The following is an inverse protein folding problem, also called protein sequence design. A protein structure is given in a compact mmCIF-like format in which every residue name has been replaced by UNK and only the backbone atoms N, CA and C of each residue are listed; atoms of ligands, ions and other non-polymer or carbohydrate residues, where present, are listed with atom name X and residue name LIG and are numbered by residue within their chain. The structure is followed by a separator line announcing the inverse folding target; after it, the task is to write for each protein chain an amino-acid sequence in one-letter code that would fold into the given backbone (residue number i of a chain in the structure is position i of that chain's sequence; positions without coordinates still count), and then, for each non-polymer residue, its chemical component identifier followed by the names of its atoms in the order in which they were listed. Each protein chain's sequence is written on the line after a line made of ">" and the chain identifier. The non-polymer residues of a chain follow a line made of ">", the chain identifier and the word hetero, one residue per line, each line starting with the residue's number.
data_IF_934385410944
#
_entry.id   IF_934385410944
#
_cell.length_a   1.000
_cell.length_b   1.000
_cell.length_c   1.000
_cell.angle_alpha   90.00
_cell.angle_beta   90.00
_cell.angle_gamma   90.00
#
_symmetry.space_group_name_H-M   'P 1'
#
loop_
_entity.id
_entity.type
_entity.pdbx_description
1 polymer ?
#
# COMPACT_ATOMS: atom_id res chain seq x y z
N UNK A 1 -49.55 -14.07 -44.18
CA UNK A 1 -48.26 -13.05 -44.31
C UNK A 1 -47.75 -12.21 -43.38
N UNK A 2 -49.07 -10.82 -42.97
CA UNK A 2 -48.88 -9.97 -42.36
C UNK A 2 -48.60 -9.93 -40.83
N UNK A 3 -49.50 -10.74 -40.52
CA UNK A 3 -48.80 -10.67 -38.81
C UNK A 3 -47.77 -11.74 -38.05
N UNK A 4 -47.14 -12.56 -39.33
CA UNK A 4 -45.88 -12.39 -39.09
C UNK A 4 -44.41 -11.88 -39.31
N UNK A 5 -45.27 -10.30 -40.08
CA UNK A 5 -43.97 -9.55 -40.03
C UNK A 5 -44.32 -8.26 -39.07
N UNK A 6 -45.44 -8.19 -38.24
CA UNK A 6 -45.45 -7.64 -37.36
C UNK A 6 -45.07 -8.22 -36.04
N UNK A 7 -45.25 -9.39 -35.91
CA UNK A 7 -44.57 -10.27 -34.82
C UNK A 7 -43.30 -10.05 -34.69
N UNK A 8 -42.50 -10.22 -35.81
CA UNK A 8 -40.92 -9.84 -35.94
C UNK A 8 -40.48 -8.35 -35.84
N UNK A 9 -41.29 -7.41 -36.30
CA UNK A 9 -41.18 -6.06 -36.15
C UNK A 9 -40.85 -5.62 -34.27
N UNK A 10 -42.02 -6.34 -33.34
CA UNK A 10 -42.09 -6.29 -31.97
C UNK A 10 -40.73 -6.53 -31.62
N UNK A 11 -40.39 -8.14 -32.01
CA UNK A 11 -39.46 -8.62 -31.40
C UNK A 11 -38.18 -7.75 -31.60
N UNK A 12 -37.77 -7.46 -32.64
CA UNK A 12 -36.68 -6.42 -33.20
C UNK A 12 -36.64 -5.08 -32.42
N UNK A 13 -38.01 -4.30 -32.42
CA UNK A 13 -38.11 -3.27 -31.41
C UNK A 13 -37.34 -3.46 -30.43
N UNK A 14 -37.74 -4.74 -29.25
CA UNK A 14 -37.41 -5.47 -27.69
C UNK A 14 -35.85 -5.37 -27.86
N UNK A 15 -35.36 -6.57 -28.74
CA UNK A 15 -34.00 -6.35 -28.60
C UNK A 15 -33.37 -4.98 -28.71
N UNK A 16 -33.85 -4.10 -29.72
CA UNK A 16 -33.35 -3.00 -30.10
C UNK A 16 -33.18 -2.15 -28.27
N UNK A 17 -34.06 -2.39 -27.29
CA UNK A 17 -34.46 -1.59 -26.16
C UNK A 17 -33.28 -2.33 -25.38
N UNK A 18 -32.94 -3.68 -25.07
CA UNK A 18 -32.73 -4.49 -24.24
C UNK A 18 -31.15 -3.83 -24.67
N UNK A 19 -30.82 -3.90 -26.13
CA UNK A 19 -29.27 -3.76 -26.52
C UNK A 19 -28.78 -2.10 -25.78
N UNK A 20 -30.08 -1.25 -25.78
CA UNK A 20 -30.04 -0.20 -25.20
C UNK A 20 -29.46 -0.05 -23.77
N UNK A 21 -29.66 -0.64 -23.42
CA UNK A 21 -29.86 -1.15 -21.32
C UNK A 21 -28.57 -1.94 -21.35
N UNK A 22 -28.25 -2.60 -22.35
CA UNK A 22 -26.60 -3.59 -22.09
C UNK A 22 -25.31 -2.39 -22.34
N UNK A 23 -26.03 -1.69 -23.21
CA UNK A 23 -24.90 -0.41 -23.48
C UNK A 23 -24.57 0.45 -22.63
N UNK A 24 -25.64 0.59 -21.39
CA UNK A 24 -25.85 1.80 -20.80
C UNK A 24 -25.19 0.92 -18.98
N UNK A 25 -25.13 -0.32 -18.71
CA UNK A 25 -24.66 -1.07 -17.96
C UNK A 25 -23.21 -1.14 -18.29
N UNK A 26 -23.22 -1.53 -19.90
CA UNK A 26 -21.45 -1.56 -20.20
C UNK A 26 -20.61 -0.49 -19.77
N UNK A 27 -21.34 0.57 -19.84
CA UNK A 27 -20.49 2.00 -19.76
C UNK A 27 -20.40 2.11 -18.21
N UNK A 28 -21.28 1.86 -17.48
CA UNK A 28 -21.40 2.12 -16.04
C UNK A 28 -20.28 1.15 -15.05
N UNK A 29 -20.23 0.29 -16.20
CA UNK A 29 -19.27 -1.08 -15.72
C UNK A 29 -18.09 -0.70 -15.95
N UNK A 30 -17.57 -0.40 -17.27
CA UNK A 30 -16.04 1.23 -17.37
C UNK A 30 -16.01 1.89 -16.25
N UNK A 31 -16.61 2.71 -16.11
CA UNK A 31 -16.61 4.11 -15.35
C UNK A 31 -16.32 3.67 -13.83
N UNK A 32 -16.93 2.62 -13.55
CA UNK A 32 -16.58 2.32 -11.62
C UNK A 32 -15.22 1.34 -12.02
N UNK A 33 -14.84 0.74 -13.16
CA UNK A 33 -13.53 -0.26 -12.96
C UNK A 33 -12.52 0.72 -13.14
N UNK A 34 -12.64 1.86 -13.76
CA UNK A 34 -11.75 2.81 -13.88
C UNK A 34 -11.44 3.65 -12.32
N UNK A 35 -12.39 3.72 -11.81
CA UNK A 35 -12.39 4.73 -10.41
C UNK A 35 -11.72 3.86 -9.37
N UNK A 36 -12.00 2.33 -9.71
CA UNK A 36 -11.50 0.82 -9.04
C UNK A 36 -9.71 0.92 -9.64
N UNK A 37 -9.61 1.26 -10.33
CA UNK A 37 -8.39 0.60 -10.56
C UNK A 37 -7.18 2.04 -10.06
N UNK A 38 -7.87 3.50 -10.54
CA UNK A 38 -7.23 4.67 -9.80
C UNK A 38 -7.07 4.48 -8.07
N UNK A 39 -8.18 3.50 -7.23
CA UNK A 39 -8.08 3.50 -6.41
C UNK A 39 -6.72 2.28 -5.86
N UNK A 40 -6.94 1.30 -6.47
CA UNK A 40 -5.82 0.22 -6.40
C UNK A 40 -4.29 1.06 -6.45
N UNK A 41 -4.08 1.66 -7.56
CA UNK A 41 -3.00 2.43 -8.01
C UNK A 41 -2.24 3.68 -6.77
N UNK A 42 -3.62 4.37 -5.90
CA UNK A 42 -2.80 5.12 -4.84
C UNK A 42 -2.83 3.71 -3.43
N UNK A 43 -3.88 2.77 -3.28
CA UNK A 43 -3.02 1.58 -2.29
C UNK A 43 -1.55 1.46 -2.68
N UNK A 44 -1.13 0.88 -3.82
CA UNK A 44 0.31 -0.20 -4.29
C UNK A 44 1.38 1.43 -3.57
N UNK A 45 1.07 2.83 -4.01
CA UNK A 45 1.93 3.87 -3.89
C UNK A 45 1.79 3.48 -2.56
N UNK A 46 1.17 3.79 -1.53
CA UNK A 46 0.59 4.26 -0.14
C UNK A 46 1.70 3.01 0.60
N UNK A 47 1.17 1.99 0.18
CA UNK A 47 1.60 0.10 0.57
C UNK A 47 3.29 0.43 0.68
N UNK A 48 3.86 1.13 -0.81
CA UNK A 48 5.76 1.32 -1.00
C UNK A 48 6.25 2.01 -0.07
N UNK A 49 5.06 3.16 0.34
CA UNK A 49 5.71 4.40 0.97
C UNK A 49 6.09 3.96 2.44
N UNK A 50 4.72 3.06 2.95
CA UNK A 50 4.73 2.49 4.30
C UNK A 50 5.86 1.57 4.10
N UNK A 51 6.24 0.64 3.04
CA UNK A 51 7.57 -0.27 3.15
C UNK A 51 8.67 0.77 3.32
N UNK A 52 9.21 1.62 2.99
CA UNK A 52 9.78 2.01 2.91
C UNK A 52 10.13 3.04 4.08
N UNK A 53 9.10 3.52 4.83
CA UNK A 53 9.45 3.88 6.07
C UNK A 53 9.45 2.92 6.97
N UNK A 54 8.86 1.36 6.94
CA UNK A 54 9.30 0.44 8.02
C UNK A 54 10.34 0.60 8.05
N UNK A 55 11.23 0.65 6.83
CA UNK A 55 12.60 0.36 6.72
C UNK A 55 13.57 0.69 7.32
N UNK A 56 13.29 2.52 6.82
CA UNK A 56 13.64 3.56 7.81
C UNK A 56 13.67 3.51 9.31
N UNK A 57 12.46 3.28 9.87
CA UNK A 57 12.44 3.10 11.13
C UNK A 57 13.09 2.10 11.90
N UNK A 58 12.99 0.42 10.97
CA UNK A 58 13.85 -0.88 11.46
C UNK A 58 15.22 -0.69 11.74
N UNK A 59 15.90 0.35 10.93
CA UNK A 59 17.60 0.67 10.85
C UNK A 59 17.24 1.28 11.73
N UNK A 60 16.84 2.67 11.91
CA UNK A 60 17.39 3.31 13.26
C UNK A 60 16.43 2.91 14.63
N UNK A 61 16.11 2.15 14.98
CA UNK A 61 15.60 1.00 15.49
C UNK A 61 17.32 0.66 16.08
N UNK A 62 17.62 -0.39 14.76
CA UNK A 62 18.72 -0.99 15.02
C UNK A 62 19.91 -0.31 15.46
N UNK A 63 20.10 1.05 15.11
CA UNK A 63 21.08 1.91 15.55
C UNK A 63 20.64 2.35 17.14
N UNK A 64 20.03 2.71 17.28
CA UNK A 64 19.55 3.40 18.22
C UNK A 64 19.67 1.67 19.89
N UNK A 65 19.31 0.50 19.30
CA UNK A 65 19.93 -0.37 20.47
C UNK A 65 21.17 -0.65 20.04
N UNK A 66 21.72 -0.40 19.57
CA UNK A 66 23.43 -0.47 19.43
C UNK A 66 23.92 0.54 20.50
N UNK A 67 23.31 1.93 19.76
CA UNK A 67 23.96 2.95 21.52
C UNK A 67 24.11 2.54 22.35
N UNK A 68 22.60 2.10 22.70
CA UNK A 68 21.98 1.49 24.06
C UNK A 68 22.92 0.97 24.87
N UNK A 69 23.60 -0.30 23.91
CA UNK A 69 24.05 -1.27 24.39
C UNK A 69 25.62 -1.18 24.61
N UNK A 70 26.46 -0.32 23.71
CA UNK A 70 27.56 0.65 24.00
C UNK A 70 27.04 1.27 25.30
N UNK A 71 26.63 2.35 25.39
CA UNK A 71 26.14 3.12 26.88
C UNK A 71 26.10 2.71 27.93
N UNK A 72 25.16 1.16 28.14
CA UNK A 72 25.27 0.48 28.75
C UNK A 72 26.57 -0.43 29.41
N UNK A 73 27.09 -0.55 28.56
CA UNK A 73 28.93 -0.70 29.10
C UNK A 73 29.52 0.00 29.46
N UNK A 74 29.40 1.40 28.78
CA UNK A 74 30.42 2.56 29.60
C UNK A 74 29.52 2.82 30.90
N UNK A 75 28.71 2.67 31.78
CA UNK A 75 27.93 2.78 32.50
C UNK A 75 28.69 1.38 33.62
N UNK A 76 28.33 0.00 33.20
CA UNK A 76 29.12 -0.86 33.84
C UNK A 76 30.61 -0.84 34.07
N UNK A 77 30.99 -0.31 32.89
CA UNK A 77 32.67 -0.13 32.91
C UNK A 77 33.30 0.65 34.07
N UNK A 78 32.47 2.13 34.33
CA UNK A 78 32.51 2.95 35.29
C UNK A 78 32.40 2.53 36.57
N UNK A 79 31.25 1.96 36.96
CA UNK A 79 30.71 0.95 38.22
C UNK A 79 32.05 0.57 38.22
N UNK A 80 32.55 -0.51 37.83
CA UNK A 80 33.42 -1.45 38.03
C UNK A 80 34.46 -0.78 38.58
N UNK A 81 34.61 0.35 38.31
CA UNK A 81 36.11 1.18 38.20
C UNK A 81 37.13 0.79 36.95
N UNK A 82 36.71 0.40 36.04
CA UNK A 82 37.58 0.24 34.52
C UNK A 82 37.10 1.56 33.64
N UNK A 83 38.17 2.80 33.84
CA UNK A 83 37.84 4.04 33.44
C UNK A 83 38.55 3.99 31.93
N UNK A 84 39.49 2.72 31.58
CA UNK A 84 40.42 2.54 30.34
C UNK A 84 38.75 1.97 29.61
N UNK A 85 38.34 0.87 29.71
CA UNK A 85 37.53 0.25 29.33
C UNK A 85 36.14 1.12 29.08
N UNK A 86 35.74 2.49 29.98
CA UNK A 86 34.97 3.24 30.06
C UNK A 86 35.07 4.37 28.66
N UNK A 87 36.05 4.85 28.71
CA UNK A 87 36.57 5.63 27.76
C UNK A 87 36.93 5.09 26.47
N UNK A 88 37.33 3.96 26.44
CA UNK A 88 36.95 2.91 25.34
C UNK A 88 36.23 2.72 24.10
N UNK A 89 35.04 2.55 24.90
CA UNK A 89 33.55 2.29 24.88
C UNK A 89 32.66 3.87 24.20
N UNK A 90 33.37 4.83 25.54
CA UNK A 90 32.62 6.50 25.17
C UNK A 90 33.09 6.39 23.30
N UNK A 91 34.08 6.29 22.88
CA UNK A 91 34.92 6.33 21.34
C UNK A 91 33.78 5.61 20.51
N UNK A 92 32.87 4.95 20.63
CA UNK A 92 32.03 4.50 19.89
C UNK A 92 30.22 4.85 20.01
N UNK A 93 30.35 5.89 20.76
CA UNK A 93 28.95 6.78 20.75
C UNK A 93 29.28 8.12 19.82
N UNK A 94 30.32 8.55 19.20
CA UNK A 94 30.43 9.59 18.66
C UNK A 94 29.70 9.72 17.05
#
# INVERSE_FOLDING_TARGET
>A
MEKKHLKVRAKVKQLKAEMRKIREDQRCIREEQIKLTTRFEEIERQCHELKQEVQMIAKQSAMTRLKMGVMLGVLKAREGGDLVQAATLTRFLG
#
